data_IF_994344396758
#
_entry.id   IF_994344396758
#
_cell.length_a   1.000
_cell.length_b   1.000
_cell.length_c   1.000
_cell.angle_alpha   90.00
_cell.angle_beta   90.00
_cell.angle_gamma   90.00
#
_symmetry.space_group_name_H-M   'P 1'
#
loop_
_entity.id
_entity.type
_entity.pdbx_description
1 polymer ?
#
# COMPACT_ATOMS: atom_id res chain seq x y z
N UNK A 1 -19.26 6.22 -12.47
CA UNK A 1 -18.63 5.19 -13.16
C UNK A 1 -18.41 3.81 -12.01
N UNK A 2 -18.73 2.86 -12.66
CA UNK A 2 -18.78 1.53 -11.95
C UNK A 2 -17.68 0.71 -12.20
N UNK A 3 -16.60 0.24 -10.41
CA UNK A 3 -15.26 -0.13 -10.78
C UNK A 3 -15.70 -1.44 -11.30
N UNK A 4 -14.45 -2.01 -12.27
CA UNK A 4 -14.61 -3.22 -12.55
C UNK A 4 -14.28 -4.35 -11.93
N UNK A 5 -13.77 -5.77 -11.76
CA UNK A 5 -13.80 -6.60 -10.91
C UNK A 5 -11.93 -6.85 -10.23
N UNK A 6 -11.43 -6.40 -11.93
CA UNK A 6 -9.86 -7.01 -11.69
C UNK A 6 -9.22 -5.66 -10.93
N UNK A 7 -8.38 -6.08 -9.93
CA UNK A 7 -7.06 -5.60 -9.62
C UNK A 7 -5.62 -5.98 -10.38
N UNK A 8 -5.08 -4.81 -10.99
CA UNK A 8 -3.86 -4.91 -11.61
C UNK A 8 -2.77 -4.80 -10.98
N UNK A 9 -1.30 -5.39 -11.33
CA UNK A 9 -0.47 -4.40 -10.58
C UNK A 9 0.59 -3.47 -11.92
N UNK A 10 1.52 -3.14 -11.62
CA UNK A 10 2.62 -2.40 -12.52
C UNK A 10 3.71 -2.52 -11.96
N UNK A 11 4.87 -2.50 -13.45
CA UNK A 11 6.41 -2.99 -13.10
C UNK A 11 7.31 -2.43 -12.69
N UNK A 12 7.19 -0.66 -12.13
CA UNK A 12 8.00 -0.06 -12.52
C UNK A 12 7.57 1.24 -11.41
N UNK A 13 8.58 2.23 -11.19
CA UNK A 13 8.41 3.54 -10.82
C UNK A 13 7.45 4.07 -11.95
N UNK A 14 6.97 4.61 -12.75
CA UNK A 14 6.42 5.27 -13.57
C UNK A 14 5.22 3.97 -14.56
N UNK A 15 4.41 5.02 -15.01
CA UNK A 15 3.37 3.96 -15.42
C UNK A 15 4.40 4.06 -17.23
N UNK A 16 4.11 2.66 -17.60
CA UNK A 16 3.97 2.29 -19.06
C UNK A 16 2.88 2.57 -20.04
N UNK A 17 3.30 3.41 -21.51
CA UNK A 17 2.46 3.22 -22.44
C UNK A 17 0.85 1.93 -22.04
N UNK A 18 1.21 0.35 -22.02
CA UNK A 18 0.70 0.00 -21.87
C UNK A 18 -0.23 -0.24 -21.04
N UNK A 19 0.35 0.13 -19.68
CA UNK A 19 -0.57 -0.19 -19.13
C UNK A 19 -1.43 1.16 -18.31
N UNK A 20 -1.14 2.55 -19.35
CA UNK A 20 -2.28 3.61 -19.30
C UNK A 20 -2.84 3.07 -20.24
N UNK A 21 -3.28 2.16 -20.74
CA UNK A 21 -4.03 1.51 -22.37
C UNK A 21 -4.88 0.59 -20.97
N UNK A 22 -4.34 -0.48 -20.20
CA UNK A 22 -5.10 -0.99 -19.07
C UNK A 22 -6.01 -0.61 -18.50
N UNK A 23 -5.42 0.21 -17.56
CA UNK A 23 -6.22 0.65 -16.77
C UNK A 23 -7.25 2.07 -17.06
N UNK A 24 -7.13 2.56 -18.23
CA UNK A 24 -8.54 2.69 -19.15
C UNK A 24 -9.75 1.74 -19.24
N UNK A 25 -9.38 0.21 -19.05
CA UNK A 25 -10.30 -0.44 -19.68
C UNK A 25 -11.02 -0.56 -18.29
N UNK A 26 -12.82 -0.78 -18.62
CA UNK A 26 -13.87 -0.80 -18.08
C UNK A 26 -13.49 -2.21 -16.88
N UNK A 27 -12.71 -2.89 -17.05
CA UNK A 27 -12.68 -4.08 -16.10
C UNK A 27 -11.88 -3.83 -15.03
N UNK A 28 -10.96 -2.73 -15.12
CA UNK A 28 -10.33 -2.86 -14.15
C UNK A 28 -10.55 -1.84 -12.84
N UNK A 29 -10.86 -2.34 -11.52
CA UNK A 29 -11.01 -1.62 -10.79
C UNK A 29 -10.04 -0.79 -9.75
N UNK A 30 -8.75 -1.47 -9.85
CA UNK A 30 -7.65 -1.05 -8.71
C UNK A 30 -6.86 -1.41 -9.09
N UNK A 31 -5.32 -1.28 -8.24
CA UNK A 31 -4.13 -0.88 -8.73
C UNK A 31 -3.56 -1.17 -7.50
N UNK A 32 -2.82 -2.76 -7.31
CA UNK A 32 -1.47 -2.86 -6.56
C UNK A 32 -0.43 -2.61 -6.51
N UNK A 33 0.08 -2.02 -5.40
CA UNK A 33 1.59 -1.47 -5.59
C UNK A 33 2.37 -2.54 -4.78
N UNK A 34 3.65 -2.64 -4.95
CA UNK A 34 4.59 -3.21 -4.44
C UNK A 34 6.28 -2.76 -4.17
N UNK A 35 6.95 -3.28 -3.49
CA UNK A 35 8.03 -2.38 -3.11
C UNK A 35 8.56 -2.19 -4.59
N UNK A 36 9.02 -2.49 -5.87
CA UNK A 36 9.43 -2.31 -7.38
C UNK A 36 8.74 -0.97 -7.56
N UNK A 37 7.46 -0.36 -6.80
CA UNK A 37 6.63 0.62 -7.40
C UNK A 37 7.34 1.75 -6.51
N UNK A 38 8.14 1.55 -5.24
CA UNK A 38 8.49 2.58 -4.69
C UNK A 38 9.72 3.17 -4.50
N UNK A 39 10.13 4.34 -4.71
CA UNK A 39 11.56 4.62 -4.65
C UNK A 39 11.81 5.72 -3.17
N UNK A 40 10.85 6.84 -3.19
CA UNK A 40 10.93 7.85 -2.08
C UNK A 40 9.47 8.24 -2.02
N UNK A 41 9.27 9.46 -1.30
CA UNK A 41 8.05 9.60 -1.51
C UNK A 41 7.37 10.45 -2.16
N UNK A 42 7.85 11.48 -3.19
CA UNK A 42 7.85 11.92 -3.95
C UNK A 42 7.84 11.51 -5.52
N UNK A 43 8.17 10.29 -5.61
CA UNK A 43 8.17 9.36 -6.43
C UNK A 43 6.67 8.73 -6.55
N UNK A 44 6.51 8.28 -5.16
CA UNK A 44 5.37 7.27 -5.24
C UNK A 44 4.09 8.01 -5.00
N UNK A 45 4.00 9.76 -4.89
CA UNK A 45 2.91 10.21 -4.88
C UNK A 45 2.41 10.86 -7.07
N UNK A 46 4.30 11.03 -7.40
CA UNK A 46 3.73 10.92 -8.97
C UNK A 46 3.21 9.82 -9.37
N UNK A 47 3.90 8.91 -9.05
CA UNK A 47 2.79 7.71 -9.64
C UNK A 47 1.06 7.80 -9.18
N UNK A 48 0.84 7.49 -8.38
CA UNK A 48 -0.21 7.51 -7.84
C UNK A 48 -1.11 8.70 -8.81
N UNK A 49 -0.82 9.77 -8.62
CA UNK A 49 -1.22 10.91 -9.14
C UNK A 49 -1.07 10.72 -10.77
N UNK A 50 -0.58 9.60 -11.74
CA UNK A 50 -0.19 8.86 -12.72
C UNK A 50 -1.65 8.55 -12.95
N UNK A 51 -1.88 7.57 -11.89
CA UNK A 51 -2.75 6.47 -11.73
C UNK A 51 -4.15 7.34 -11.79
N UNK A 52 -4.32 7.98 -11.21
CA UNK A 52 -5.85 8.84 -10.96
C UNK A 52 -6.09 9.66 -12.04
N UNK A 53 -5.21 10.05 -12.87
CA UNK A 53 -5.24 11.19 -14.34
C UNK A 53 -5.81 9.67 -14.89
N UNK A 54 -5.73 9.04 -14.95
CA UNK A 54 -6.34 7.75 -16.17
C UNK A 54 -7.83 7.97 -15.66
N UNK A 55 -8.25 7.30 -14.13
CA UNK A 55 -9.32 7.54 -13.89
C UNK A 55 -9.05 7.29 -11.84
N UNK A 56 -9.95 8.73 -11.83
CA UNK A 56 -9.81 8.97 -10.27
C UNK A 56 -10.51 7.81 -9.24
N UNK A 57 -11.42 7.02 -9.44
CA UNK A 57 -12.34 6.12 -8.79
C UNK A 57 -11.27 4.72 -8.75
N UNK A 58 -10.87 4.25 -9.57
CA UNK A 58 -9.75 3.42 -9.32
C UNK A 58 -9.22 3.23 -7.93
N UNK A 59 -9.36 1.85 -7.20
CA UNK A 59 -8.80 1.85 -5.74
C UNK A 59 -7.36 1.73 -5.95
N UNK A 60 -6.39 2.07 -5.01
CA UNK A 60 -4.99 1.63 -4.76
C UNK A 60 -4.67 1.23 -3.69
N UNK A 61 -4.03 -0.01 -3.74
CA UNK A 61 -3.40 -0.89 -2.54
C UNK A 61 -2.53 -0.77 -2.05
N UNK A 62 -1.92 -1.21 -1.41
CA UNK A 62 -0.69 -1.76 -0.99
C UNK A 62 -1.19 -2.76 0.05
N UNK A 63 -0.27 -3.87 0.13
CA UNK A 63 0.30 -4.55 1.20
C UNK A 63 1.42 -4.49 1.96
N UNK A 64 0.59 -3.84 3.24
CA UNK A 64 1.09 -2.68 4.46
C UNK A 64 1.47 -3.79 5.68
N UNK A 65 1.84 -4.67 5.97
CA UNK A 65 1.48 -5.15 7.12
C UNK A 65 2.34 -4.89 8.28
N UNK A 66 3.77 -4.59 8.38
CA UNK A 66 5.06 -3.76 8.97
C UNK A 66 6.27 -5.35 8.95
N UNK A 67 6.94 -5.22 9.15
CA UNK A 67 8.09 -6.27 9.40
C UNK A 67 8.50 -6.62 8.38
N UNK A 68 8.34 -7.60 7.56
CA UNK A 68 8.63 -8.53 6.07
C UNK A 68 7.68 -7.62 5.30
N UNK A 69 6.67 -7.35 5.77
CA UNK A 69 5.41 -7.15 4.55
C UNK A 69 5.14 -5.60 4.35
N UNK A 70 6.05 -4.88 4.79
CA UNK A 70 5.93 -3.24 4.74
C UNK A 70 6.84 -3.15 3.47
N UNK A 71 5.84 -2.59 1.93
CA UNK A 71 6.30 -2.68 0.66
C UNK A 71 7.30 -1.15 0.63
N UNK A 72 6.10 -0.07 1.05
CA UNK A 72 7.25 1.06 1.46
C UNK A 72 7.98 1.45 2.91
N UNK A 73 9.15 1.32 2.56
CA UNK A 73 10.01 1.49 3.92
C UNK A 73 11.00 3.07 4.34
N UNK A 74 11.69 3.06 3.16
CA UNK A 74 12.57 4.07 2.62
C UNK A 74 10.76 5.67 3.19
N UNK A 75 11.07 6.43 4.19
CA UNK A 75 10.01 7.48 4.00
C UNK A 75 9.08 7.35 5.22
N UNK A 76 8.99 6.48 5.26
CA UNK A 76 7.92 5.32 5.95
C UNK A 76 8.13 5.02 7.51
N UNK A 77 7.02 4.73 8.46
CA UNK A 77 7.39 4.65 9.83
C UNK A 77 7.81 2.57 9.29
N UNK A 78 8.68 2.11 9.79
CA UNK A 78 8.99 0.83 9.89
C UNK A 78 7.80 0.08 10.87
N UNK A 79 6.98 -0.53 10.72
CA UNK A 79 6.15 -1.77 11.35
C UNK A 79 6.21 -2.63 12.17
N UNK A 80 5.81 -3.44 12.74
CA UNK A 80 7.04 -4.36 13.96
C UNK A 80 5.90 -5.24 12.57
N UNK A 81 6.00 -6.58 12.28
CA UNK A 81 5.30 -8.02 11.92
C UNK A 81 4.62 -8.51 12.92
N UNK A 82 2.84 -8.64 12.51
CA UNK A 82 2.06 -8.92 13.05
C UNK A 82 2.65 -9.74 14.64
N UNK A 83 2.84 -11.27 14.21
CA UNK A 83 3.64 -12.37 14.80
C UNK A 83 4.29 -11.76 16.13
N UNK A 84 5.27 -10.42 16.14
CA UNK A 84 5.73 -9.68 17.30
C UNK A 84 4.36 -9.49 18.40
N UNK A 85 3.48 -8.90 18.08
CA UNK A 85 2.21 -8.45 18.83
C UNK A 85 1.85 -9.46 19.66
N UNK A 86 1.78 -10.74 18.83
CA UNK A 86 1.25 -11.76 19.57
C UNK A 86 2.41 -12.32 20.58
N UNK A 87 3.67 -12.33 20.04
CA UNK A 87 4.49 -12.88 20.85
C UNK A 87 4.19 -11.63 22.29
N UNK A 88 4.29 -10.60 22.70
CA UNK A 88 3.93 -9.63 23.45
C UNK A 88 2.34 -10.12 24.36
N UNK A 89 1.59 -10.17 23.33
CA UNK A 89 0.23 -10.68 23.74
C UNK A 89 0.54 -11.83 25.15
N UNK A 90 0.87 -13.04 24.53
CA UNK A 90 1.43 -14.02 25.57
C UNK A 90 2.07 -13.58 26.86
N UNK A 91 2.82 -12.60 26.61
CA UNK A 91 3.52 -12.30 27.96
C UNK A 91 2.76 -10.79 28.51
N UNK A 92 2.27 -9.87 28.00
CA UNK A 92 1.33 -9.04 28.67
C UNK A 92 0.56 -8.38 27.86
N UNK A 93 -0.69 -8.83 27.92
CA UNK A 93 -1.80 -8.79 27.11
C UNK A 93 -2.07 -7.14 26.71
N UNK A 94 -2.08 -6.47 28.16
CA UNK A 94 -2.55 -4.94 27.97
C UNK A 94 -1.13 -4.52 27.13
N UNK A 95 -0.14 -4.32 27.08
CA UNK A 95 0.85 -3.75 26.46
C UNK A 95 0.94 -4.20 24.74
N UNK A 96 0.45 -5.46 24.35
CA UNK A 96 0.06 -5.76 23.14
C UNK A 96 -0.99 -5.02 22.73
N UNK A 97 -2.33 -4.61 23.56
CA UNK A 97 -3.39 -3.94 23.16
C UNK A 97 -2.55 -2.27 22.64
N UNK A 98 -1.93 -1.61 23.61
CA UNK A 98 -1.29 -0.40 23.29
C UNK A 98 -0.37 -0.59 22.05
N UNK A 99 0.32 -1.62 22.08
CA UNK A 99 1.41 -1.48 20.85
C UNK A 99 0.63 -1.57 20.00
N UNK A 100 -0.27 -2.83 19.33
CA UNK A 100 -1.29 -2.47 18.19
C UNK A 100 -1.70 -1.78 18.01
N UNK A 101 -2.52 -0.73 18.86
CA UNK A 101 -3.47 0.94 18.80
C UNK A 101 -2.12 1.51 18.14
N UNK A 102 -0.47 1.49 18.66
CA UNK A 102 0.08 2.77 18.36
C UNK A 102 0.13 2.05 16.66
N UNK A 103 0.56 0.89 16.83
CA UNK A 103 0.84 0.37 15.06
C UNK A 103 -0.46 0.90 14.09
N UNK A 104 -1.36 0.68 14.76
CA UNK A 104 -2.78 1.25 13.54
C UNK A 104 -2.39 2.88 13.63
N UNK A 105 -2.36 3.21 14.63
CA UNK A 105 -2.05 4.89 14.24
C UNK A 105 -1.12 5.39 13.43
N UNK A 106 0.11 4.92 13.75
CA UNK A 106 1.10 5.21 12.76
C UNK A 106 1.32 4.75 11.34
N UNK A 107 0.24 3.74 11.20
CA UNK A 107 -0.43 2.75 9.82
C UNK A 107 -1.49 4.10 9.01
N UNK A 108 -1.82 4.04 9.72
CA UNK A 108 -2.90 5.26 9.17
C UNK A 108 -2.23 6.35 8.67
N UNK A 109 -1.20 7.20 9.96
CA UNK A 109 -0.35 8.39 9.36
C UNK A 109 0.22 8.14 7.68
N UNK A 110 0.86 6.82 7.55
CA UNK A 110 1.58 6.59 6.85
C UNK A 110 1.04 6.62 5.41
N UNK A 111 -0.49 6.19 5.61
CA UNK A 111 -1.31 6.04 4.51
C UNK A 111 -1.81 7.31 4.23
#
# INVERSE_FOLDING_TARGET
MELGPIMMDVSGLTLTSDEKQQLNKPSIGGVILFTRNYQDIEQIKALIQSIRLINQELLIAVDHEGGRVQRFRQGFTRLPAMAKLGEVYDKNPEQALEQAFSCGWVWLQSC
#
